data_IF_047314785908
#
_entry.id   IF_047314785908
#
_cell.length_a   1.000
_cell.length_b   1.000
_cell.length_c   1.000
_cell.angle_alpha   90.00
_cell.angle_beta   90.00
_cell.angle_gamma   90.00
#
_symmetry.space_group_name_H-M   'P 1'
#
loop_
_entity.id
_entity.type
_entity.pdbx_description
1 polymer ?
#
# COMPACT_ATOMS: atom_id res chain seq x y z
N UNK A 1 -23.14 -4.01 -11.27
CA UNK A 1 -23.68 -2.79 -11.16
C UNK A 1 -23.02 -2.08 -10.04
N UNK A 2 -22.06 -1.25 -10.76
CA UNK A 2 -21.11 -0.43 -9.86
C UNK A 2 -21.67 0.19 -7.97
N UNK A 3 -20.64 -0.35 -7.38
CA UNK A 3 -21.08 0.15 -6.00
C UNK A 3 -20.54 0.72 -5.30
N UNK A 4 -20.37 1.89 -4.59
CA UNK A 4 -19.58 2.93 -3.77
C UNK A 4 -20.45 3.19 -2.27
N UNK A 5 -19.94 2.72 -1.58
CA UNK A 5 -20.30 2.77 -0.52
C UNK A 5 -19.32 3.12 1.14
N UNK A 6 -20.33 3.14 2.13
CA UNK A 6 -19.27 2.51 3.38
C UNK A 6 -18.88 1.56 3.92
N UNK A 7 -17.34 1.02 4.06
CA UNK A 7 -17.31 -0.60 4.68
C UNK A 7 -18.43 -0.95 5.70
N UNK A 8 -18.98 -2.18 5.64
CA UNK A 8 -19.21 -3.19 6.52
C UNK A 8 -18.63 -3.49 7.79
N UNK A 9 -19.09 -3.98 9.01
CA UNK A 9 -18.01 -4.49 9.77
C UNK A 9 -17.20 -5.76 9.51
N UNK A 10 -17.24 -6.91 8.93
CA UNK A 10 -16.67 -7.74 8.39
C UNK A 10 -14.97 -7.07 7.20
N UNK A 11 -15.98 -6.18 6.67
CA UNK A 11 -14.50 -5.70 5.55
C UNK A 11 -13.98 -4.73 6.89
N UNK A 12 -14.09 -3.93 7.66
CA UNK A 12 -13.42 -3.59 8.49
C UNK A 12 -12.60 -4.11 9.56
N UNK A 13 -12.72 -5.34 9.71
CA UNK A 13 -12.15 -6.12 10.39
C UNK A 13 -11.15 -6.59 9.46
N UNK A 14 -11.43 -7.04 8.40
CA UNK A 14 -10.13 -6.99 7.13
C UNK A 14 -9.48 -5.74 7.07
N UNK A 15 -9.30 -5.01 7.20
CA UNK A 15 -8.79 -3.72 7.08
C UNK A 15 -7.81 -3.40 8.62
N UNK A 16 -8.47 -3.51 9.48
CA UNK A 16 -8.13 -3.49 10.81
C UNK A 16 -6.74 -4.70 11.06
N UNK A 17 -7.02 -5.51 11.03
CA UNK A 17 -6.28 -6.53 11.18
C UNK A 17 -5.16 -6.90 10.31
N UNK A 18 -4.98 -6.72 9.14
CA UNK A 18 -4.16 -6.23 7.78
C UNK A 18 -3.05 -4.91 8.69
N UNK A 19 -3.61 -3.76 9.32
CA UNK A 19 -3.02 -2.75 9.52
C UNK A 19 -2.50 -3.19 11.16
N UNK A 20 -2.84 -3.66 11.82
CA UNK A 20 -2.38 -4.52 12.93
C UNK A 20 -1.30 -5.31 12.77
N UNK A 21 -1.06 -5.84 12.07
CA UNK A 21 0.02 -6.98 11.30
C UNK A 21 0.99 -6.22 10.84
N UNK A 22 0.91 -4.75 10.46
CA UNK A 22 1.90 -3.81 10.25
C UNK A 22 2.24 -3.11 11.47
N UNK A 23 1.22 -2.65 12.17
CA UNK A 23 1.63 -1.58 13.45
C UNK A 23 0.37 -1.70 14.11
N UNK A 24 0.64 -1.55 15.59
CA UNK A 24 -0.87 -1.15 16.64
C UNK A 24 -0.77 0.24 16.24
N UNK A 25 0.14 1.16 16.25
CA UNK A 25 0.22 2.58 16.01
C UNK A 25 -0.94 2.94 15.21
N UNK A 26 -0.54 2.22 14.26
CA UNK A 26 -1.49 3.08 12.91
C UNK A 26 -3.05 2.48 13.04
N UNK A 27 -3.15 1.51 13.71
CA UNK A 27 -4.97 1.38 14.11
C UNK A 27 -5.31 2.46 15.07
N UNK A 28 -4.51 2.74 16.20
CA UNK A 28 -4.71 3.67 17.29
C UNK A 28 -4.96 4.56 16.64
N UNK A 29 -4.15 5.41 15.69
CA UNK A 29 -3.95 6.37 14.72
C UNK A 29 -5.42 6.68 14.39
N UNK A 30 -6.17 5.69 13.13
CA UNK A 30 -7.05 5.96 13.18
C UNK A 30 -8.37 5.48 14.28
N UNK A 31 -8.33 5.14 14.64
CA UNK A 31 -9.36 5.06 16.25
C UNK A 31 -9.56 6.44 16.45
N UNK A 32 -8.33 7.20 17.10
CA UNK A 32 -8.41 8.64 17.48
C UNK A 32 -8.71 9.94 16.16
N UNK A 33 -8.42 9.18 14.87
CA UNK A 33 -8.46 10.16 14.37
C UNK A 33 -10.20 10.42 13.01
N UNK A 34 -10.36 11.19 12.53
CA UNK A 34 -11.95 11.10 12.34
C UNK A 34 -11.90 10.65 10.65
N UNK A 35 -11.85 9.74 10.16
CA UNK A 35 -11.18 8.81 8.80
C UNK A 35 -12.29 7.90 8.82
N UNK A 36 -13.31 7.85 7.69
CA UNK A 36 -13.99 6.69 7.49
C UNK A 36 -13.52 6.16 6.32
N UNK A 37 -13.50 4.56 5.59
CA UNK A 37 -13.06 4.08 4.75
C UNK A 37 -14.74 3.22 3.76
N UNK A 38 -14.41 4.21 2.78
CA UNK A 38 -15.35 3.33 1.84
C UNK A 38 -15.03 2.68 0.93
N UNK A 39 -15.91 1.61 0.24
CA UNK A 39 -15.78 0.50 -0.84
C UNK A 39 -16.41 0.71 -2.32
N UNK A 40 -15.61 0.22 -3.16
CA UNK A 40 -16.07 0.48 -3.95
C UNK A 40 -15.82 -0.68 -4.89
N UNK A 41 -17.11 -1.30 -5.74
CA UNK A 41 -16.91 -2.66 -5.89
C UNK A 41 -17.69 -2.54 -7.93
N UNK A 42 -16.64 -3.05 -8.31
CA UNK A 42 -16.90 -2.66 -9.97
C UNK A 42 -17.25 -4.18 -10.29
N UNK A 43 -18.68 -4.59 -10.78
CA UNK A 43 -19.40 -5.47 -11.17
C UNK A 43 -18.59 -6.42 -12.49
N UNK A 44 -18.54 -5.39 -13.58
CA UNK A 44 -18.68 -5.38 -14.78
C UNK A 44 -17.10 -5.77 -15.05
N UNK A 45 -16.48 -5.83 -14.55
CA UNK A 45 -14.79 -6.53 -14.73
C UNK A 45 -14.76 -7.58 -13.38
N UNK A 46 -15.76 -8.34 -13.45
CA UNK A 46 -15.84 -9.53 -12.64
C UNK A 46 -14.63 -10.72 -12.21
N UNK A 47 -13.93 -10.68 -13.39
CA UNK A 47 -13.04 -11.72 -13.79
C UNK A 47 -11.25 -11.06 -12.84
N UNK A 48 -11.69 -9.68 -12.78
CA UNK A 48 -9.85 -9.33 -12.19
C UNK A 48 -9.73 -8.24 -11.15
N UNK A 49 -10.97 -7.55 -10.50
CA UNK A 49 -10.99 -6.53 -9.86
C UNK A 49 -11.23 -6.93 -8.51
N UNK A 50 -10.59 -6.41 -7.62
CA UNK A 50 -10.28 -6.41 -6.04
C UNK A 50 -11.62 -5.48 -5.44
N UNK A 51 -11.89 -5.43 -4.94
CA UNK A 51 -12.97 -4.33 -4.02
C UNK A 51 -11.61 -3.07 -3.59
N UNK A 52 -12.02 -2.03 -4.05
CA UNK A 52 -11.18 -0.69 -3.55
C UNK A 52 -11.83 -0.35 -2.27
N UNK A 53 -10.65 -0.09 -1.48
CA UNK A 53 -10.61 0.77 -0.46
C UNK A 53 -10.52 2.64 -0.64
N UNK A 54 -11.21 3.13 0.01
CA UNK A 54 -10.79 4.60 0.11
C UNK A 54 -10.95 5.04 1.34
N UNK A 55 -10.21 6.09 1.75
CA UNK A 55 -10.11 6.35 2.90
C UNK A 55 -10.34 8.29 2.81
N UNK A 56 -11.59 8.35 3.55
CA UNK A 56 -12.12 9.40 3.36
C UNK A 56 -12.20 10.81 4.73
N UNK A 57 -11.42 12.00 4.79
CA UNK A 57 -11.92 12.66 6.21
C UNK A 57 -13.41 12.41 6.58
N UNK A 58 -13.46 11.99 7.65
CA UNK A 58 -15.08 12.27 8.10
C UNK A 58 -16.12 13.23 7.38
N UNK A 59 -15.40 14.42 7.84
CA UNK A 59 -16.21 16.03 7.83
C UNK A 59 -16.40 16.12 6.27
N UNK A 60 -16.11 15.24 5.64
CA UNK A 60 -16.98 15.01 3.73
C UNK A 60 -17.81 13.93 3.48
N UNK A 61 -17.97 13.20 4.85
CA UNK A 61 -18.37 11.52 4.83
C UNK A 61 -20.18 11.98 4.70
N UNK A 62 -20.93 13.43 5.03
CA UNK A 62 -22.12 13.70 4.92
C UNK A 62 -22.45 14.05 3.44
N UNK A 63 -21.62 15.15 2.53
CA UNK A 63 -21.90 15.73 1.30
C UNK A 63 -21.43 14.30 0.75
N UNK A 64 -20.63 13.35 0.78
CA UNK A 64 -20.77 11.75 0.10
C UNK A 64 -21.80 11.29 -0.17
N UNK A 65 -21.91 10.57 1.40
CA UNK A 65 -23.58 9.86 1.24
C UNK A 65 -24.79 10.50 0.66
N UNK A 66 -24.65 11.84 0.97
CA UNK A 66 -25.71 12.63 -0.34
C UNK A 66 -25.38 12.20 -1.73
N UNK A 67 -24.71 12.62 -2.29
CA UNK A 67 -24.30 12.57 -3.83
C UNK A 67 -24.51 10.83 -3.65
N UNK A 68 -23.82 10.07 -3.43
CA UNK A 68 -24.11 8.90 -3.77
C UNK A 68 -25.55 8.15 -3.86
N UNK A 69 -26.64 8.96 -3.40
CA UNK A 69 -27.78 8.88 -4.14
C UNK A 69 -28.64 9.06 -4.79
N UNK A 70 -27.43 9.66 -5.86
CA UNK A 70 -27.81 10.47 -6.86
C UNK A 70 -26.41 10.37 -8.27
N UNK A 71 -26.04 10.37 -7.75
CA UNK A 71 -24.25 9.76 -8.42
C UNK A 71 -23.49 8.47 -8.29
N UNK A 72 -22.79 8.54 -9.67
CA UNK A 72 -22.09 7.50 -9.64
C UNK A 72 -21.00 7.90 -9.42
N UNK A 73 -20.14 7.44 -8.46
CA UNK A 73 -19.16 7.78 -7.87
C UNK A 73 -18.25 6.78 -7.69
N UNK A 74 -17.11 6.67 -8.36
CA UNK A 74 -16.13 5.95 -8.58
C UNK A 74 -14.80 5.81 -7.49
N UNK A 75 -14.88 6.63 -6.82
CA UNK A 75 -13.44 6.96 -6.15
C UNK A 75 -13.79 8.64 -5.57
N UNK A 76 -13.21 8.33 -3.81
CA UNK A 76 -13.52 9.47 -2.98
C UNK A 76 -12.33 9.33 -2.43
N UNK A 77 -11.78 10.68 -1.77
CA UNK A 77 -10.10 10.59 -1.03
C UNK A 77 -9.05 10.03 -1.74
N UNK A 78 -8.78 9.52 -0.75
CA UNK A 78 -7.38 8.42 -0.89
C UNK A 78 -7.97 6.88 -1.28
N UNK A 79 -7.44 6.59 -2.66
CA UNK A 79 -7.29 5.01 -2.68
C UNK A 79 -6.36 4.63 -1.36
N UNK A 80 -7.07 3.90 -0.33
CA UNK A 80 -5.73 3.58 0.34
C UNK A 80 -5.33 1.63 -0.02
N UNK A 81 -6.22 1.15 -0.78
CA UNK A 81 -5.59 -0.35 -0.71
C UNK A 81 -6.93 -1.09 -1.37
N UNK A 82 -6.82 -2.04 -1.16
CA UNK A 82 -8.22 -3.26 -1.93
C UNK A 82 -7.93 -4.59 -0.91
N UNK A 83 -8.97 -5.14 -1.04
CA UNK A 83 -9.31 -6.33 -0.25
C UNK A 83 -9.27 -7.79 -1.08
N UNK A 84 -7.97 -8.64 -1.25
CA UNK A 84 -8.00 -9.53 -1.90
C UNK A 84 -8.31 -11.06 -0.52
N UNK A 85 -9.32 -11.86 -1.16
CA UNK A 85 -9.23 -13.30 -0.07
C UNK A 85 -9.35 -12.77 1.33
N UNK A 86 -10.26 -12.02 1.39
CA UNK A 86 -10.11 -11.48 3.34
C UNK A 86 -8.66 -10.81 3.92
N UNK A 87 -7.92 -10.26 2.74
CA UNK A 87 -7.04 -9.60 2.95
C UNK A 87 -6.63 -8.20 3.19
N UNK A 88 -6.54 -7.31 3.42
CA UNK A 88 -6.57 -6.03 3.16
C UNK A 88 -4.91 -6.09 2.54
N UNK A 89 -5.00 -5.03 1.69
CA UNK A 89 -3.79 -4.98 0.88
C UNK A 89 -3.06 -2.94 0.84
N UNK A 90 -2.51 -3.04 1.03
CA UNK A 90 -2.28 -1.40 1.24
C UNK A 90 -1.72 -0.54 -0.21
N UNK A 91 -2.27 0.30 -1.02
CA UNK A 91 -1.66 0.76 -2.08
C UNK A 91 -0.63 1.36 -1.88
N UNK A 92 0.14 2.27 -2.56
CA UNK A 92 1.05 3.11 -3.01
C UNK A 92 0.66 4.54 -2.05
N UNK A 93 -0.29 4.78 -2.40
CA UNK A 93 -0.81 6.20 -2.12
C UNK A 93 -1.47 6.20 -0.75
N UNK A 94 -1.66 4.52 0.14
CA UNK A 94 -1.85 4.33 1.31
C UNK A 94 -0.38 4.12 2.05
N UNK A 95 0.34 3.78 1.52
CA UNK A 95 1.77 3.51 2.40
C UNK A 95 2.19 5.12 2.52
N UNK A 96 2.30 5.89 1.26
CA UNK A 96 2.59 7.63 1.22
C UNK A 96 1.57 8.08 2.13
N UNK A 97 0.78 8.02 2.31
CA UNK A 97 -0.25 8.41 3.48
C UNK A 97 0.10 8.15 4.86
N UNK A 98 0.27 7.03 5.39
CA UNK A 98 1.47 6.54 6.74
C UNK A 98 2.87 7.14 6.83
N UNK A 99 3.06 7.54 5.94
CA UNK A 99 4.75 7.75 5.58
C UNK A 99 4.38 9.54 6.35
N UNK A 100 3.71 9.86 5.42
CA UNK A 100 3.71 11.46 5.84
C UNK A 100 3.48 11.72 7.29
N UNK A 101 2.30 10.86 7.67
CA UNK A 101 1.67 11.10 9.32
C UNK A 101 2.98 10.44 9.53
N UNK A 102 4.24 9.78 9.64
CA UNK A 102 5.02 9.53 10.47
C UNK A 102 4.78 8.07 11.51
N UNK A 103 3.86 7.59 10.62
CA UNK A 103 3.35 6.09 11.80
C UNK A 103 4.04 5.21 10.93
N UNK A 104 4.63 4.87 10.04
CA UNK A 104 5.08 3.56 8.62
C UNK A 104 6.32 3.51 9.71
N UNK A 105 6.26 2.28 10.45
CA UNK A 105 7.86 1.71 10.90
C UNK A 105 8.70 1.31 10.04
N UNK A 106 9.96 1.70 10.83
CA UNK A 106 11.15 1.95 10.52
C UNK A 106 11.60 0.63 9.13
N UNK A 107 11.28 -0.85 10.59
CA UNK A 107 11.65 -1.78 9.95
C UNK A 107 10.35 -2.27 8.30
N UNK A 108 9.90 -1.06 8.00
CA UNK A 108 8.81 -1.55 6.65
C UNK A 108 9.65 -0.31 5.56
N UNK A 109 10.80 -0.15 5.89
CA UNK A 109 11.60 1.54 4.91
C UNK A 109 12.86 0.72 4.32
N UNK A 110 12.68 0.56 3.21
CA UNK A 110 14.22 0.61 2.58
C UNK A 110 14.85 1.47 1.69
N UNK A 111 15.97 1.76 1.47
CA UNK A 111 16.43 2.99 0.46
C UNK A 111 17.45 2.24 -0.62
N UNK A 112 17.27 2.60 -2.00
CA UNK A 112 17.69 1.78 -3.38
C UNK A 112 18.67 2.81 -3.98
N UNK A 113 19.45 2.24 -4.29
CA UNK A 113 20.58 3.34 -5.27
C UNK A 113 20.15 4.04 -6.37
N UNK A 114 20.56 5.15 -7.35
CA UNK A 114 19.78 5.51 -8.81
C UNK A 114 19.89 4.80 -9.22
N UNK A 115 20.94 3.39 -9.45
CA UNK A 115 20.65 2.24 -10.42
C UNK A 115 19.35 1.34 -10.01
N UNK A 116 19.12 1.47 -9.02
CA UNK A 116 17.60 0.40 -8.57
C UNK A 116 16.68 1.06 -8.62
N UNK A 117 16.85 2.21 -9.01
CA UNK A 117 15.72 3.58 -9.05
C UNK A 117 15.15 3.04 -10.46
N UNK A 118 15.40 3.35 -11.56
CA UNK A 118 15.08 2.69 -12.52
C UNK A 118 14.66 1.62 -13.21
N UNK A 119 15.49 0.32 -12.49
CA UNK A 119 14.65 -0.97 -12.65
C UNK A 119 13.89 -1.44 -12.26
N UNK A 120 13.65 -0.56 -11.01
CA UNK A 120 12.17 -0.91 -9.86
C UNK A 120 11.05 -0.42 -10.33
N UNK A 121 11.08 0.78 -10.84
CA UNK A 121 9.88 1.58 -11.95
C UNK A 121 9.59 0.99 -12.91
N UNK A 122 10.61 -0.14 -13.65
CA UNK A 122 10.16 -1.12 -14.95
C UNK A 122 9.46 -2.52 -14.19
N UNK A 123 9.36 -2.29 -13.18
CA UNK A 123 8.60 -3.58 -12.45
C UNK A 123 9.81 -4.57 -12.28
N UNK A 124 10.91 -4.81 -12.06
CA UNK A 124 12.03 -5.45 -11.71
C UNK A 124 12.16 -5.82 -10.47
N UNK A 125 12.16 -7.44 -9.73
CA UNK A 125 12.62 -7.29 -8.63
C UNK A 125 13.71 -6.58 -8.13
N UNK A 126 13.22 -6.61 -6.84
CA UNK A 126 14.85 -5.80 -5.89
C UNK A 126 15.93 -6.67 -5.59
N UNK A 127 16.84 -6.27 -6.01
CA UNK A 127 18.25 -7.08 -5.74
C UNK A 127 19.08 -6.46 -4.99
N UNK A 128 20.01 -7.69 -4.54
CA UNK A 128 21.12 -6.78 -3.09
C UNK A 128 21.81 -6.01 -3.82
N UNK A 129 22.40 -5.59 -5.63
CA UNK A 129 23.29 -4.34 -5.68
C UNK A 129 22.33 -3.36 -5.71
N UNK A 130 21.20 -3.54 -5.48
CA UNK A 130 21.01 -1.95 -5.79
C UNK A 130 20.33 -1.09 -4.32
N UNK A 131 20.47 -2.14 -3.13
CA UNK A 131 20.48 -1.60 -1.81
C UNK A 131 21.21 -0.57 -1.19
N UNK A 132 20.53 0.62 -0.53
CA UNK A 132 21.48 1.16 0.14
C UNK A 132 21.69 1.62 0.66
N UNK A 133 19.82 1.23 1.86
CA UNK A 133 20.24 1.05 3.24
C UNK A 133 18.74 -0.15 3.57
N UNK A 134 18.99 -0.52 4.35
CA UNK A 134 17.77 -1.61 4.71
C UNK A 134 17.93 -1.68 6.51
N UNK A 135 16.34 -2.03 6.71
CA UNK A 135 16.36 -2.10 8.25
C UNK A 135 16.98 -3.75 9.21
N UNK A 136 17.83 -3.07 10.56
CA UNK A 136 18.72 -3.92 11.01
C UNK A 136 17.69 -5.18 11.38
N UNK A 137 16.28 -5.17 11.62
CA UNK A 137 15.23 -6.06 11.67
C UNK A 137 14.37 -6.24 10.93
N UNK A 138 14.71 -6.06 9.49
CA UNK A 138 14.00 -6.80 8.70
C UNK A 138 13.88 -8.08 8.69
N UNK A 139 12.33 -8.76 8.37
CA UNK A 139 11.94 -9.98 8.64
C UNK A 139 11.31 -10.17 6.91
N UNK A 140 11.38 -11.81 6.57
CA UNK A 140 11.26 -12.30 5.45
C UNK A 140 9.47 -11.92 5.58
N UNK A 141 9.19 -11.67 4.25
CA UNK A 141 7.62 -11.30 4.10
C UNK A 141 6.94 -10.02 4.32
N UNK A 142 7.36 -8.99 5.12
CA UNK A 142 7.57 -7.80 5.46
C UNK A 142 6.75 -7.13 3.87
N UNK A 143 6.30 -6.08 4.37
CA UNK A 143 5.67 -5.09 3.47
C UNK A 143 6.76 -3.98 3.78
N UNK A 144 7.40 -3.55 2.23
CA UNK A 144 8.26 -2.50 2.18
C UNK A 144 8.02 -1.24 1.79
N UNK A 145 7.85 0.15 1.82
CA UNK A 145 8.02 1.22 1.25
C UNK A 145 9.87 1.40 0.61
N UNK A 146 9.49 1.39 -0.93
CA UNK A 146 10.77 1.28 -1.03
C UNK A 146 11.24 2.95 -1.39
N UNK A 147 12.34 3.64 -1.11
CA UNK A 147 12.71 4.85 -1.05
C UNK A 147 13.91 5.10 -2.18
N UNK A 148 13.80 6.10 -3.25
CA UNK A 148 14.67 6.27 -3.66
C UNK A 148 15.94 7.14 -2.75
N UNK A 149 16.89 7.73 -3.67
CA UNK A 149 18.08 8.68 -3.11
C UNK A 149 17.61 10.09 -2.35
N UNK A 150 16.39 10.54 -2.88
CA UNK A 150 15.86 11.61 -2.71
C UNK A 150 14.13 11.65 -1.56
N UNK A 151 14.35 10.21 -0.96
CA UNK A 151 13.50 9.58 0.01
C UNK A 151 12.05 10.20 -0.56
N UNK A 152 11.36 9.86 -1.86
CA UNK A 152 10.34 9.59 -2.49
C UNK A 152 10.03 7.98 -2.85
N UNK A 153 8.98 7.97 -2.33
CA UNK A 153 8.60 6.49 -1.87
C UNK A 153 8.78 6.21 -3.94
N UNK A 154 8.99 5.19 -4.00
CA UNK A 154 8.50 4.71 -5.27
C UNK A 154 8.20 3.09 -5.83
N UNK A 155 8.20 2.05 -4.93
CA UNK A 155 7.34 1.30 -4.86
C UNK A 155 6.90 0.57 -3.77
N UNK A 156 6.06 -0.75 -3.58
CA UNK A 156 6.07 -1.16 -2.47
C UNK A 156 6.34 -2.87 -2.63
N UNK A 157 7.65 -3.18 -2.20
CA UNK A 157 7.54 -4.62 -1.85
C UNK A 157 7.46 -5.51 -0.87
N UNK A 158 7.41 -6.53 -1.00
CA UNK A 158 7.62 -7.80 0.12
C UNK A 158 9.31 -8.65 0.32
N UNK A 159 9.83 -8.48 1.10
CA UNK A 159 11.25 -8.86 1.36
C UNK A 159 10.38 -9.98 1.26
N UNK A 160 11.50 -11.24 0.67
CA UNK A 160 12.24 -12.44 0.35
C UNK A 160 12.64 -13.02 1.15
N UNK A 161 13.65 -12.11 2.64
CA UNK A 161 14.49 -12.83 3.09
C UNK A 161 14.24 -11.80 5.03
N UNK A 162 15.36 -12.75 5.43
CA UNK A 162 15.61 -11.77 6.78
C UNK A 162 16.86 -11.43 6.58
N UNK A 163 16.70 -9.92 7.79
CA UNK A 163 17.88 -8.86 7.92
C UNK A 163 19.53 -9.89 8.01
N UNK A 164 19.37 -11.17 9.30
CA UNK A 164 20.92 -12.29 9.30
C UNK A 164 21.24 -12.47 7.62
N UNK A 165 20.46 -13.29 6.82
CA UNK A 165 20.44 -13.52 5.72
C UNK A 165 21.69 -12.50 4.76
N UNK A 166 21.10 -11.22 4.69
CA UNK A 166 21.78 -10.27 3.83
C UNK A 166 23.42 -10.18 3.31
N UNK A 167 23.62 -10.37 4.18
CA UNK A 167 25.61 -10.19 4.28
C UNK A 167 25.64 -11.56 3.05
N UNK A 168 25.09 -12.88 3.44
CA UNK A 168 25.75 -14.23 2.30
C UNK A 168 25.12 -14.07 1.30
N UNK A 169 24.55 -12.58 1.02
CA UNK A 169 23.79 -12.94 -0.69
C UNK A 169 24.22 -12.51 -1.40
N UNK A 170 24.34 -12.91 -2.68
CA UNK A 170 24.85 -12.87 -3.93
C UNK A 170 24.81 -11.07 -4.33
N UNK A 171 25.82 -10.57 -5.00
CA UNK A 171 24.70 -9.13 -5.29
C UNK A 171 23.55 -9.34 -6.68
N UNK A 172 23.02 -10.16 -7.45
CA UNK A 172 22.02 -10.29 -8.06
C UNK A 172 20.85 -11.21 -7.36
N UNK A 173 21.39 -11.28 -6.28
CA UNK A 173 19.97 -12.23 -5.30
C UNK A 173 18.91 -11.73 -5.22
N UNK A 174 17.85 -11.80 -5.25
CA UNK A 174 16.29 -11.47 -4.46
C UNK A 174 16.73 -10.81 -3.24
N UNK A 175 16.58 -9.46 -2.81
CA UNK A 175 15.69 -9.13 -1.73
C UNK A 175 14.81 -8.98 -1.01
N UNK A 176 13.99 -8.60 -2.21
CA UNK A 176 12.11 -8.14 -2.05
C UNK A 176 11.82 -8.29 -3.79
N UNK A 177 10.47 -8.94 -3.34
CA UNK A 177 9.15 -8.91 -4.59
C UNK A 177 8.96 -7.80 -4.78
N UNK A 178 9.10 -6.80 -6.38
CA UNK A 178 8.02 -5.79 -6.42
C UNK A 178 6.71 -6.24 -6.75
N UNK A 179 5.81 -5.34 -5.55
CA UNK A 179 4.78 -5.90 -6.36
C UNK A 179 3.66 -4.56 -6.90
N UNK A 180 4.15 -3.59 -6.47
CA UNK A 180 3.50 -2.30 -7.54
C UNK A 180 4.83 -1.16 -7.14
N UNK A 181 4.83 -0.24 -8.41
CA UNK A 181 5.93 0.82 -8.25
C UNK A 181 5.33 2.21 -9.43
N UNK A 182 5.59 3.02 -9.10
CA UNK A 182 4.98 4.31 -9.72
C UNK A 182 5.08 4.23 -11.51
N UNK A 183 5.71 3.67 -11.51
CA UNK A 183 5.78 3.22 -12.81
C UNK A 183 4.66 2.77 -13.55
N UNK A 184 3.95 1.81 -13.00
CA UNK A 184 2.46 1.72 -13.04
C UNK A 184 1.62 2.21 -13.57
N UNK A 185 1.46 4.19 -13.21
CA UNK A 185 0.78 4.79 -13.30
C UNK A 185 0.82 5.19 -15.10
N UNK A 186 2.11 4.90 -15.86
CA UNK A 186 2.34 5.16 -17.23
C UNK A 186 2.67 4.11 -18.26
N UNK A 187 2.07 2.74 -17.56
CA UNK A 187 2.06 1.63 -18.44
C UNK A 187 0.68 1.24 -18.17
N UNK A 188 0.09 1.57 -17.32
CA UNK A 188 -1.74 1.04 -16.97
C UNK A 188 -2.29 1.69 -18.34
N UNK A 189 -3.13 1.50 -19.03
CA UNK A 189 -4.02 1.98 -20.17
C UNK A 189 -5.44 2.77 -19.42
N UNK A 190 -4.88 4.10 -19.82
CA UNK A 190 -6.10 4.14 -19.37
C UNK A 190 -7.54 4.36 -20.16
#
# INVERSE_FOLDING_TARGET
>A
MNTFRLINKIENSFITNSLLKLSSEIVSYFKKKDYRFYIFLDDEQAKSQFPFIYLVPSENSAILEERLKNEDINAAGIYFGFIKKGIFHLSLEGVEFLYNLQILPNCNKIKISEKGEKSILYGNDILKSVIATMPSELKKNTLLAVFNQKNEIIAIARATIDSSSFQNLKLNQKVAQNLVDKGYYLRKRQ
#
